data_IF_509347237676
#
_entry.id   IF_509347237676
#
_cell.length_a   1.000
_cell.length_b   1.000
_cell.length_c   1.000
_cell.angle_alpha   90.00
_cell.angle_beta   90.00
_cell.angle_gamma   90.00
#
_symmetry.space_group_name_H-M   'P 1'
#
loop_
_entity.id
_entity.type
_entity.pdbx_description
1 polymer ?
#
# COMPACT_ATOMS: atom_id res chain seq x y z
N UNK A 1 4.63 15.16 43.31
CA UNK A 1 5.77 13.60 42.88
C UNK A 1 5.63 12.72 42.27
N UNK A 2 4.43 12.29 41.92
CA UNK A 2 4.32 10.82 41.07
C UNK A 2 4.14 11.54 39.73
N UNK A 3 2.90 12.87 39.03
CA UNK A 3 2.68 13.58 38.13
C UNK A 3 4.65 14.34 37.48
N UNK A 4 5.31 14.72 38.13
CA UNK A 4 6.52 14.89 37.93
C UNK A 4 7.45 14.00 37.44
N UNK A 5 7.58 13.06 38.05
CA UNK A 5 7.96 11.63 37.66
C UNK A 5 7.62 10.63 36.32
N UNK A 6 6.00 11.29 36.16
CA UNK A 6 5.41 10.36 35.20
C UNK A 6 5.89 11.44 33.84
N UNK A 7 5.87 12.62 34.07
CA UNK A 7 6.40 13.39 33.08
C UNK A 7 8.00 12.99 32.60
N UNK A 8 8.71 13.25 33.44
CA UNK A 8 10.43 12.19 33.26
C UNK A 8 10.32 11.48 32.55
N UNK A 9 9.38 10.84 33.10
CA UNK A 9 9.30 9.53 32.32
C UNK A 9 8.84 9.34 30.96
N UNK A 10 8.25 9.98 30.36
CA UNK A 10 7.73 10.37 29.17
C UNK A 10 8.29 11.42 28.12
N UNK A 11 9.11 12.11 29.11
CA UNK A 11 9.82 12.99 28.29
C UNK A 11 11.46 11.63 28.13
N UNK A 12 11.68 11.37 28.93
CA UNK A 12 12.93 10.25 28.64
C UNK A 12 12.76 9.31 27.39
N UNK A 13 11.76 8.59 27.19
CA UNK A 13 11.05 8.12 26.37
C UNK A 13 10.65 8.74 24.81
N UNK A 14 10.72 9.74 25.20
CA UNK A 14 10.88 10.75 23.77
C UNK A 14 12.37 10.45 23.34
N UNK A 15 13.19 10.87 24.44
CA UNK A 15 14.51 11.24 23.59
C UNK A 15 15.61 9.78 23.32
N UNK A 16 15.02 8.87 23.61
CA UNK A 16 15.68 7.43 22.92
C UNK A 16 14.92 7.52 21.60
N UNK A 17 13.70 7.54 21.72
CA UNK A 17 13.64 7.26 20.02
C UNK A 17 14.47 8.07 18.75
N UNK A 18 14.57 9.04 19.41
CA UNK A 18 15.61 9.72 18.13
C UNK A 18 16.98 9.57 18.10
N UNK A 19 17.54 8.80 18.92
CA UNK A 19 18.98 8.28 18.86
C UNK A 19 18.79 7.34 17.97
N UNK A 20 17.84 5.95 17.66
CA UNK A 20 18.37 5.08 16.52
C UNK A 20 18.32 5.45 14.99
N UNK A 21 18.16 7.25 14.47
CA UNK A 21 17.76 7.17 13.26
C UNK A 21 19.12 8.02 13.22
N UNK A 22 19.91 8.66 14.20
CA UNK A 22 21.01 9.45 13.91
C UNK A 22 22.25 8.46 13.16
N UNK A 23 22.01 7.37 12.78
CA UNK A 23 23.22 6.83 12.02
C UNK A 23 22.46 6.46 10.53
N UNK A 24 22.13 6.95 9.88
CA UNK A 24 21.95 6.55 8.96
C UNK A 24 22.29 7.54 7.74
N UNK A 25 23.12 7.30 6.76
CA UNK A 25 23.43 8.06 5.35
C UNK A 25 24.54 8.45 6.33
N UNK A 26 25.09 8.17 7.47
CA UNK A 26 26.08 8.80 7.59
C UNK A 26 27.18 7.73 7.25
N UNK A 27 28.98 8.58 6.45
CA UNK A 27 29.68 7.40 6.29
C UNK A 27 30.84 7.34 7.31
N UNK A 28 30.89 5.66 7.93
CA UNK A 28 31.91 5.93 8.99
C UNK A 28 33.01 4.81 8.42
N UNK A 29 34.33 5.17 9.19
CA UNK A 29 35.44 4.32 9.18
C UNK A 29 35.05 2.77 9.59
N UNK A 30 35.42 1.51 9.40
CA UNK A 30 35.23 0.21 10.00
C UNK A 30 36.24 -0.65 9.32
N UNK A 31 35.98 -2.04 9.30
CA UNK A 31 36.69 -2.86 8.78
C UNK A 31 35.78 -4.23 8.13
N UNK A 32 35.85 -4.71 7.07
CA UNK A 32 35.35 -5.87 6.63
C UNK A 32 36.76 -7.25 6.67
N UNK A 33 35.73 -7.88 6.65
CA UNK A 33 36.65 -9.85 6.45
C UNK A 33 36.72 -9.73 5.21
N UNK A 34 38.13 -9.55 4.52
CA UNK A 34 37.69 -9.89 2.80
C UNK A 34 39.38 -10.86 2.72
N UNK A 35 39.43 -12.10 2.00
CA UNK A 35 40.31 -13.02 2.08
C UNK A 35 41.08 -13.23 3.28
N UNK A 36 40.09 -13.60 4.63
CA UNK A 36 40.67 -13.87 5.31
C UNK A 36 41.53 -12.74 6.17
N UNK A 37 41.52 -11.73 5.96
CA UNK A 37 42.40 -10.86 6.55
C UNK A 37 41.30 -9.05 6.76
N UNK A 38 41.30 -9.09 7.68
CA UNK A 38 40.78 -7.52 8.26
C UNK A 38 41.28 -6.28 6.91
N UNK A 39 39.91 -6.21 6.45
CA UNK A 39 40.48 -4.66 5.90
C UNK A 39 40.15 -3.34 5.75
N UNK A 40 40.06 -2.40 6.04
CA UNK A 40 39.73 -1.33 6.22
C UNK A 40 38.79 -0.86 5.55
N UNK A 41 37.48 -0.27 5.95
CA UNK A 41 36.21 -0.45 4.81
C UNK A 41 35.29 0.99 5.16
N UNK A 42 34.67 1.83 4.49
CA UNK A 42 34.02 2.84 4.49
C UNK A 42 32.34 2.43 4.77
N UNK A 43 31.70 2.25 5.92
CA UNK A 43 30.22 2.08 5.61
C UNK A 43 29.00 3.32 5.75
N UNK A 44 28.15 2.75 5.42
CA UNK A 44 26.88 3.86 5.51
C UNK A 44 26.11 2.72 5.15
N UNK A 45 25.03 3.30 6.48
CA UNK A 45 23.42 2.77 6.31
C UNK A 45 22.93 3.77 5.93
N UNK A 46 21.48 3.07 4.89
CA UNK A 46 20.58 3.25 4.16
C UNK A 46 19.14 2.82 4.38
N UNK A 47 18.20 3.75 4.31
CA UNK A 47 16.62 3.66 3.98
C UNK A 47 16.35 2.63 3.01
N UNK A 48 16.02 1.27 3.06
CA UNK A 48 15.88 0.51 1.75
C UNK A 48 16.52 -0.98 1.90
N UNK A 49 15.73 -1.58 1.47
CA UNK A 49 16.48 -3.04 1.20
C UNK A 49 17.80 -3.63 0.48
N UNK A 50 18.27 -4.53 1.43
CA UNK A 50 19.80 -4.82 0.59
C UNK A 50 19.74 -4.64 -0.99
N UNK A 51 18.66 -5.68 -1.63
CA UNK A 51 18.46 -5.51 -2.92
C UNK A 51 18.43 -4.16 -3.32
N UNK A 52 17.68 -3.24 -2.84
CA UNK A 52 17.44 -1.93 -3.34
C UNK A 52 18.63 -1.00 -3.45
N UNK A 53 19.35 -1.34 -2.35
CA UNK A 53 20.71 -0.55 -1.92
C UNK A 53 21.75 -1.25 -2.93
N UNK A 54 21.82 -2.39 -3.51
CA UNK A 54 22.86 -3.11 -4.45
C UNK A 54 22.49 -2.39 -5.61
N UNK A 55 21.29 -2.90 -6.07
CA UNK A 55 20.88 -2.39 -7.78
C UNK A 55 21.37 -0.50 -7.87
N UNK A 56 20.90 0.02 -6.81
CA UNK A 56 21.29 1.62 -6.83
C UNK A 56 22.36 2.04 -6.94
N UNK A 57 23.46 0.94 -5.88
CA UNK A 57 24.82 1.70 -5.88
C UNK A 57 25.53 1.19 -7.35
N UNK A 58 25.29 0.33 -8.01
CA UNK A 58 25.42 -0.47 -8.96
C UNK A 58 25.21 0.83 -10.46
N UNK A 59 23.93 1.14 -9.88
CA UNK A 59 23.48 2.24 -11.20
C UNK A 59 23.97 3.61 -11.06
N UNK A 60 24.05 3.75 -9.54
CA UNK A 60 24.45 5.07 -9.49
C UNK A 60 26.08 5.30 -9.65
N UNK A 61 27.03 4.16 -9.38
CA UNK A 61 28.48 4.30 -10.26
C UNK A 61 28.80 3.85 -11.36
N UNK A 62 27.69 3.46 -12.15
CA UNK A 62 28.03 3.46 -13.42
C UNK A 62 27.96 4.55 -14.03
N UNK A 63 26.75 5.17 -13.58
CA UNK A 63 25.65 6.81 -14.29
C UNK A 63 26.79 8.01 -14.12
N UNK A 64 27.30 7.81 -12.87
CA UNK A 64 27.82 9.03 -11.98
C UNK A 64 29.77 8.52 -12.37
N UNK A 65 30.38 7.81 -12.50
CA UNK A 65 31.63 7.60 -12.44
C UNK A 65 31.76 6.83 -13.93
N UNK A 66 31.09 6.20 -14.36
CA UNK A 66 30.95 4.79 -15.43
C UNK A 66 32.07 3.70 -15.16
N UNK A 67 31.81 3.50 -13.45
CA UNK A 67 32.22 2.31 -13.04
C UNK A 67 30.92 1.28 -12.79
N UNK A 68 31.39 0.40 -13.64
CA UNK A 68 30.95 -1.10 -13.68
C UNK A 68 31.15 -2.41 -12.86
N UNK A 69 30.52 -2.05 -11.75
CA UNK A 69 30.51 -3.64 -10.74
C UNK A 69 29.87 -4.49 -10.95
N UNK A 70 30.75 -5.77 -11.03
CA UNK A 70 30.12 -7.17 -11.01
C UNK A 70 30.18 -7.66 -10.10
N UNK A 71 29.49 -8.65 -10.08
CA UNK A 71 29.29 -10.01 -8.68
C UNK A 71 29.78 -10.69 -8.88
N UNK A 72 30.58 -11.33 -7.93
CA UNK A 72 31.85 -12.10 -8.09
C UNK A 72 30.87 -13.12 -7.81
N UNK A 73 29.82 -13.49 -7.59
CA UNK A 73 28.31 -15.11 -7.55
C UNK A 73 28.38 -15.46 -8.56
N UNK A 74 28.55 -16.58 -8.83
CA UNK A 74 27.20 -17.32 -9.69
C UNK A 74 26.32 -17.28 -9.36
N UNK A 75 25.02 -17.07 -9.55
CA UNK A 75 23.49 -17.59 -9.79
C UNK A 75 23.28 -17.60 -8.09
N UNK A 76 23.36 -16.55 -7.52
CA UNK A 76 22.55 -16.83 -5.99
C UNK A 76 22.55 -17.18 -4.54
N UNK A 77 23.85 -18.76 -5.11
CA UNK A 77 24.22 -19.58 -3.88
C UNK A 77 25.20 -19.11 -3.45
N UNK A 78 25.62 -18.79 -2.02
CA UNK A 78 27.03 -18.74 -1.03
C UNK A 78 27.66 -17.92 -1.42
N UNK A 79 27.79 -17.41 -0.07
CA UNK A 79 29.17 -16.97 0.56
C UNK A 79 29.91 -15.62 -0.08
N UNK A 80 29.25 -14.35 0.55
CA UNK A 80 29.36 -13.10 0.49
C UNK A 80 29.40 -12.49 -1.40
N UNK A 81 28.09 -11.95 -1.36
CA UNK A 81 28.12 -11.48 -2.76
C UNK A 81 28.92 -9.94 -2.95
N UNK A 82 30.14 -10.16 -3.23
CA UNK A 82 30.89 -8.93 -3.18
C UNK A 82 30.95 -8.36 -4.84
N UNK A 83 30.46 -7.76 -4.59
CA UNK A 83 30.18 -6.49 -5.90
C UNK A 83 32.12 -6.24 -6.43
N UNK A 84 32.63 -6.08 -7.34
CA UNK A 84 34.20 -5.93 -7.82
C UNK A 84 33.70 -4.90 -9.09
N UNK A 85 34.86 -4.19 -8.80
CA UNK A 85 34.83 -3.31 -10.24
C UNK A 85 36.59 -3.18 -10.14
N UNK A 86 37.17 -3.88 -11.07
CA UNK A 86 38.90 -3.79 -11.13
C UNK A 86 38.91 -2.64 -12.33
N UNK A 87 40.53 -2.34 -12.30
CA UNK A 87 40.96 -1.11 -12.93
C UNK A 87 40.09 0.33 -13.06
N UNK A 88 39.41 0.58 -12.43
CA UNK A 88 38.85 1.90 -11.70
C UNK A 88 39.53 2.90 -12.28
N UNK A 89 39.54 3.73 -12.52
CA UNK A 89 40.26 4.94 -12.86
C UNK A 89 39.80 6.18 -11.66
N UNK A 90 40.81 6.22 -10.83
CA UNK A 90 40.01 7.21 -9.75
C UNK A 90 41.09 8.64 -10.29
N UNK A 91 39.60 9.28 -11.11
CA UNK A 91 40.46 10.07 -11.96
C UNK A 91 40.23 11.43 -11.35
N UNK A 92 40.00 11.49 -10.02
CA UNK A 92 40.35 13.03 -9.29
C UNK A 92 41.80 13.31 -8.69
N UNK A 93 42.08 12.00 -8.20
CA UNK A 93 43.53 11.87 -6.95
C UNK A 93 44.64 11.27 -7.19
N UNK A 94 44.89 10.43 -7.63
CA UNK A 94 45.98 9.23 -8.12
C UNK A 94 46.51 9.22 -9.15
N UNK A 95 45.70 9.23 -10.55
CA UNK A 95 46.18 8.81 -11.62
C UNK A 95 46.37 7.49 -11.28
N UNK A 96 46.06 6.47 -11.20
CA UNK A 96 46.21 5.11 -10.66
C UNK A 96 45.20 4.85 -10.71
N UNK A 97 44.55 3.70 -11.17
CA UNK A 97 44.09 1.95 -11.31
C UNK A 97 43.68 1.82 -9.93
N UNK A 98 42.45 1.65 -9.53
CA UNK A 98 42.18 1.17 -8.20
C UNK A 98 41.13 -0.18 -8.18
N UNK A 99 41.46 -1.14 -7.62
CA UNK A 99 40.46 -2.38 -7.74
C UNK A 99 39.60 -2.03 -6.68
N UNK A 100 38.25 -1.53 -6.58
CA UNK A 100 36.99 -1.32 -5.93
C UNK A 100 36.21 -2.34 -5.68
N UNK A 101 35.87 -2.85 -4.31
CA UNK A 101 35.03 -3.94 -3.49
C UNK A 101 33.73 -3.18 -2.77
N UNK A 102 32.58 -3.98 -3.13
CA UNK A 102 31.55 -3.31 -1.97
C UNK A 102 30.71 -4.72 -1.48
N UNK A 103 30.11 -4.68 -0.26
CA UNK A 103 29.02 -5.61 -0.03
C UNK A 103 28.34 -4.87 0.83
N UNK A 104 26.48 -5.44 0.30
CA UNK A 104 25.58 -5.27 1.03
C UNK A 104 25.07 -6.03 1.72
N UNK A 105 24.98 -5.67 2.86
CA UNK A 105 24.32 -6.64 3.88
C UNK A 105 23.21 -5.58 4.75
N UNK A 106 22.06 -6.63 5.20
CA UNK A 106 20.39 -5.76 5.97
C UNK A 106 20.32 -6.27 7.51
N UNK A 107 20.82 -4.70 7.97
CA UNK A 107 20.73 -4.92 9.72
C UNK A 107 19.41 -5.34 9.65
N UNK A 108 18.23 -5.07 8.96
CA UNK A 108 16.78 -5.29 9.03
C UNK A 108 16.10 -5.12 7.80
N UNK A 109 15.09 -5.16 7.48
CA UNK A 109 14.31 -5.52 6.36
C UNK A 109 14.41 -4.03 5.94
N UNK A 110 14.35 -3.24 6.31
CA UNK A 110 14.03 -1.96 6.08
C UNK A 110 15.03 -0.84 6.19
N UNK A 111 16.67 -1.44 6.41
CA UNK A 111 17.85 -0.86 6.45
C UNK A 111 18.83 -1.65 5.88
N UNK A 112 19.84 -1.20 5.45
CA UNK A 112 20.51 -2.01 3.95
C UNK A 112 22.24 -1.62 4.89
N UNK A 113 23.22 -2.14 4.92
CA UNK A 113 24.15 -1.36 5.47
C UNK A 113 25.64 -1.89 3.98
N UNK A 114 25.72 -0.61 3.17
CA UNK A 114 26.99 -0.79 2.23
C UNK A 114 27.98 -0.47 2.65
N UNK A 115 28.96 -1.96 2.69
CA UNK A 115 30.68 -1.35 3.11
C UNK A 115 31.42 -1.64 1.51
N UNK A 116 32.26 -0.87 1.34
CA UNK A 116 33.34 -0.31 0.41
C UNK A 116 34.55 -0.51 0.56
N UNK A 117 35.60 -0.72 0.42
CA UNK A 117 36.88 -1.18 0.28
C UNK A 117 37.30 -1.25 -1.25
N UNK A 118 39.00 -0.74 -1.48
CA UNK A 118 39.57 -0.49 -2.22
C UNK A 118 41.00 -1.00 -2.05
N UNK A 119 41.62 -1.43 -3.63
CA UNK A 119 42.72 -1.99 -3.69
C UNK A 119 43.90 -1.15 -4.51
N UNK A 120 45.05 -0.82 -4.64
CA UNK A 120 45.47 -0.32 -5.79
C UNK A 120 46.53 -1.46 -6.19
N UNK A 121 46.47 -3.16 -5.84
CA UNK A 121 47.01 -3.96 -6.35
C UNK A 121 46.80 -5.53 -5.66
N UNK A 122 47.23 -6.42 -5.82
CA UNK A 122 46.46 -7.43 -4.85
C UNK A 122 46.87 -7.67 -3.26
N UNK A 123 47.86 -7.13 -3.11
CA UNK A 123 48.52 -6.69 -1.44
C UNK A 123 47.92 -5.38 -0.91
N UNK A 124 47.45 -4.39 -2.24
CA UNK A 124 48.00 -2.79 -1.36
C UNK A 124 46.35 -2.32 -1.30
N UNK A 125 45.69 -2.59 -0.22
CA UNK A 125 44.41 -1.86 0.31
C UNK A 125 44.55 -0.14 0.89
N UNK A 126 44.05 -0.16 0.39
CA UNK A 126 43.61 1.53 1.01
C UNK A 126 43.06 1.64 2.34
N UNK A 127 44.30 2.38 3.09
CA UNK A 127 44.09 2.99 4.73
C UNK A 127 44.39 4.08 4.73
N UNK A 128 43.28 4.71 5.82
CA UNK A 128 43.68 6.34 6.66
C UNK A 128 44.91 6.30 6.91
N UNK A 129 46.12 5.27 7.39
CA UNK A 129 47.45 5.49 7.20
C UNK A 129 48.36 5.99 6.07
N UNK A 130 47.66 4.50 5.56
CA UNK A 130 48.88 4.22 4.25
C UNK A 130 48.57 4.86 3.30
N UNK A 131 47.49 5.05 3.41
CA UNK A 131 47.07 6.08 1.64
C UNK A 131 45.70 7.07 1.80
N UNK A 132 45.90 7.69 2.54
CA UNK A 132 44.81 8.91 2.89
C UNK A 132 44.65 9.87 1.69
N UNK A 133 45.16 10.04 0.95
CA UNK A 133 44.75 10.81 -0.57
C UNK A 133 43.22 9.54 -1.12
N UNK A 134 43.83 8.39 -1.50
CA UNK A 134 42.62 7.77 -2.41
C UNK A 134 41.88 7.11 -0.95
N UNK A 135 42.12 6.87 -0.15
CA UNK A 135 40.95 6.35 0.86
C UNK A 135 40.07 7.83 0.96
N UNK A 136 40.52 8.86 1.82
CA UNK A 136 39.66 10.22 1.07
C UNK A 136 38.95 10.54 0.20
N UNK A 137 39.36 9.57 -0.91
CA UNK A 137 38.81 9.85 -2.31
C UNK A 137 37.86 8.94 -2.47
N UNK A 138 37.83 7.67 -1.50
CA UNK A 138 36.51 6.72 -1.56
C UNK A 138 35.91 7.17 -0.56
N UNK A 139 36.05 7.75 0.01
CA UNK A 139 35.07 8.63 0.92
C UNK A 139 34.40 9.44 0.83
N UNK A 140 34.56 10.42 -0.35
CA UNK A 140 34.00 11.51 -1.16
C UNK A 140 32.94 10.57 -1.71
N UNK A 141 33.47 9.44 -2.28
CA UNK A 141 32.39 8.45 -3.84
C UNK A 141 31.50 8.02 -2.75
N UNK A 142 31.81 7.50 -0.83
CA UNK A 142 30.82 6.87 -0.62
C UNK A 142 29.68 7.77 0.28
N UNK A 143 30.30 9.25 0.86
CA UNK A 143 29.22 10.34 1.08
C UNK A 143 28.45 10.35 0.05
N UNK A 144 28.87 10.91 -1.33
CA UNK A 144 28.42 11.21 -2.18
C UNK A 144 27.15 10.19 -2.67
N UNK A 145 27.59 9.39 -2.97
CA UNK A 145 26.41 8.02 -2.44
C UNK A 145 25.07 8.10 -1.87
N UNK A 146 25.75 8.37 -0.09
CA UNK A 146 25.21 8.31 0.59
C UNK A 146 23.71 9.46 0.64
N UNK A 147 23.85 10.66 -0.21
CA UNK A 147 23.34 11.88 -0.17
C UNK A 147 22.76 11.19 -1.13
N UNK A 148 23.32 10.79 -2.40
CA UNK A 148 21.91 10.55 -3.52
C UNK A 148 21.22 9.22 -3.10
N UNK A 149 21.38 8.16 -2.30
CA UNK A 149 20.48 7.52 -1.96
C UNK A 149 19.71 8.30 -0.65
N UNK A 150 19.75 8.64 0.07
CA UNK A 150 18.78 9.35 0.56
C UNK A 150 17.91 10.31 -0.40
N UNK A 151 17.89 11.09 -1.03
CA UNK A 151 17.10 11.97 -2.39
C UNK A 151 16.29 11.02 -2.77
N UNK A 152 16.99 9.60 -3.46
CA UNK A 152 16.36 8.78 -3.71
C UNK A 152 15.22 7.99 -3.35
N UNK A 153 15.87 7.89 -2.51
CA UNK A 153 14.60 7.05 -0.91
C UNK A 153 13.57 8.52 -1.09
N UNK A 154 13.67 9.26 -0.28
CA UNK A 154 12.55 10.19 0.17
C UNK A 154 11.69 10.02 -1.53
N UNK A 155 11.90 10.37 -2.33
CA UNK A 155 11.42 11.08 -3.82
C UNK A 155 10.44 9.13 -3.88
N UNK A 156 11.05 8.12 -4.09
CA UNK A 156 10.09 6.98 -4.35
C UNK A 156 9.28 7.23 -3.14
N UNK A 157 9.66 7.06 -1.86
CA UNK A 157 8.47 7.21 -0.84
C UNK A 157 7.24 8.25 -0.91
N UNK A 158 7.56 9.54 -1.43
CA UNK A 158 6.69 10.52 -2.03
C UNK A 158 5.59 10.13 -3.07
N UNK A 159 6.40 9.51 -4.30
CA UNK A 159 5.85 8.90 -5.30
C UNK A 159 4.55 7.84 -5.04
N UNK A 160 5.08 6.87 -4.01
CA UNK A 160 4.22 5.94 -3.42
C UNK A 160 3.28 6.34 -2.97
N UNK A 161 3.06 7.19 -2.04
CA UNK A 161 2.40 8.14 -1.02
C UNK A 161 1.28 8.62 -2.02
N UNK A 162 1.70 9.72 -3.29
CA UNK A 162 0.93 10.12 -3.58
C UNK A 162 0.25 8.85 -4.99
N UNK A 163 0.68 8.22 -5.30
CA UNK A 163 0.17 6.89 -5.35
C UNK A 163 -1.50 6.45 -4.75
N UNK A 164 -0.90 6.12 -3.22
CA UNK A 164 -1.92 5.60 -2.66
C UNK A 164 -3.11 6.60 -1.96
N UNK A 165 -2.85 7.90 -1.99
CA UNK A 165 -3.63 9.06 -1.76
C UNK A 165 -4.71 9.24 -3.18
N UNK A 166 -4.24 9.16 -4.33
CA UNK A 166 -5.13 8.79 -5.67
C UNK A 166 -5.55 7.77 -5.63
N UNK A 167 -5.14 7.05 -5.10
CA UNK A 167 -6.22 5.44 -4.71
C UNK A 167 -7.28 5.93 -3.76
N UNK A 168 -7.01 6.71 -3.08
CA UNK A 168 -7.71 7.13 -1.52
C UNK A 168 -9.04 7.30 -1.98
N UNK A 169 -8.09 8.53 -2.96
CA UNK A 169 -9.48 9.98 -3.74
C UNK A 169 -10.62 8.96 -4.47
N UNK A 170 -10.38 8.45 -5.60
CA UNK A 170 -10.99 7.75 -6.33
C UNK A 170 -11.65 7.18 -5.81
N UNK A 171 -11.58 5.90 -4.44
CA UNK A 171 -12.48 5.46 -3.47
C UNK A 171 -13.50 5.96 -3.09
N UNK A 172 -12.77 7.19 -2.59
CA UNK A 172 -13.87 7.86 -1.74
C UNK A 172 -14.81 8.67 -2.83
N UNK A 173 -14.45 8.92 -4.04
CA UNK A 173 -15.53 9.59 -5.10
C UNK A 173 -16.48 8.38 -5.19
N UNK A 174 -15.80 7.09 -5.12
CA UNK A 174 -17.08 5.99 -5.61
C UNK A 174 -17.69 5.49 -4.63
N UNK A 175 -17.53 5.71 -3.10
CA UNK A 175 -18.40 5.18 -2.23
C UNK A 175 -19.04 6.66 -2.09
N UNK A 176 -19.24 7.88 -2.67
CA UNK A 176 -20.04 8.93 -2.10
C UNK A 176 -21.24 9.06 -3.47
N UNK A 177 -20.84 8.85 -4.91
CA UNK A 177 -21.73 8.37 -5.46
C UNK A 177 -22.69 6.85 -5.30
N UNK A 178 -21.63 5.83 -4.67
CA UNK A 178 -22.49 4.87 -4.29
C UNK A 178 -23.45 5.23 -3.12
N UNK A 179 -22.98 5.79 -2.35
CA UNK A 179 -24.18 6.68 -0.80
C UNK A 179 -25.54 6.80 -1.50
N UNK A 180 -25.17 8.67 -2.82
CA UNK A 180 -26.34 9.10 -3.33
C UNK A 180 -27.20 7.85 -4.07
N UNK A 181 -26.16 7.45 -4.79
CA UNK A 181 -27.76 6.33 -5.31
C UNK A 181 -28.59 5.73 -4.34
N UNK A 182 -27.78 4.84 -3.52
CA UNK A 182 -28.54 3.91 -2.69
C UNK A 182 -29.40 5.19 -1.65
N UNK A 183 -29.21 6.37 -1.46
CA UNK A 183 -29.95 7.04 -0.91
C UNK A 183 -31.38 7.22 -1.97
N UNK A 184 -31.11 7.70 -3.29
CA UNK A 184 -31.90 7.79 -3.92
C UNK A 184 -33.18 6.31 -3.91
N UNK A 185 -32.28 5.52 -4.33
CA UNK A 185 -33.29 3.97 -4.74
C UNK A 185 -33.91 3.76 -2.88
N UNK A 186 -33.27 3.80 -2.19
CA UNK A 186 -34.06 3.95 -0.75
C UNK A 186 -35.49 5.08 -0.70
N UNK A 187 -35.31 5.93 -0.94
CA UNK A 187 -36.61 7.34 -1.06
C UNK A 187 -37.54 6.86 -2.39
N UNK A 188 -37.04 6.17 -3.52
CA UNK A 188 -38.16 5.87 -4.56
C UNK A 188 -38.77 4.91 -3.99
N UNK A 189 -38.53 4.10 -3.09
CA UNK A 189 -38.86 2.12 -2.64
C UNK A 189 -39.53 2.77 -1.29
N UNK A 190 -39.17 3.83 -0.64
CA UNK A 190 -40.48 4.00 0.21
C UNK A 190 -41.13 4.54 -0.62
N UNK A 191 -41.41 5.65 -1.14
CA UNK A 191 -42.62 6.35 -2.31
C UNK A 191 -43.50 5.14 -2.78
N UNK A 192 -43.13 4.03 -2.95
CA UNK A 192 -43.73 3.23 -3.60
C UNK A 192 -44.34 1.77 -2.56
N UNK A 193 -43.70 2.08 -1.58
CA UNK A 193 -44.36 1.19 -0.26
C UNK A 193 -45.84 2.11 -0.06
N UNK A 194 -45.62 3.59 0.20
CA UNK A 194 -46.83 4.18 0.26
C UNK A 194 -47.88 4.06 -0.70
N UNK A 195 -47.47 4.05 -1.63
CA UNK A 195 -48.19 4.00 -3.08
C UNK A 195 -49.32 2.52 -3.01
N UNK A 196 -48.23 1.71 -2.61
CA UNK A 196 -48.78 0.36 -2.77
C UNK A 196 -49.81 -0.26 -1.37
N UNK A 197 -49.34 0.84 -0.11
CA UNK A 197 -50.42 0.72 0.33
C UNK A 197 -51.67 1.42 0.14
N UNK A 198 -51.65 2.33 -0.08
CA UNK A 198 -53.09 3.00 -0.33
C UNK A 198 -53.79 2.32 -1.31
N UNK A 199 -52.94 1.56 -2.18
CA UNK A 199 -53.85 0.71 -3.45
C UNK A 199 -54.15 -0.43 -2.76
N UNK A 200 -53.43 -0.94 -1.78
CA UNK A 200 -54.16 -2.29 -0.78
C UNK A 200 -55.41 -1.77 0.08
N UNK A 201 -55.52 0.02 0.80
CA UNK A 201 -56.74 -0.02 0.97
C UNK A 201 -57.94 0.07 0.31
N UNK A 202 -57.46 0.51 -0.73
CA UNK A 202 -59.01 0.81 -1.94
C UNK A 202 -59.46 -0.36 -2.65
N UNK A 203 -58.16 -1.32 -2.59
CA UNK A 203 -58.33 -2.82 -3.04
C UNK A 203 -59.45 -3.97 -1.82
N UNK A 204 -58.83 -3.68 -0.30
CA UNK A 204 -59.88 -3.80 0.68
C UNK A 204 -60.89 -3.33 0.24
N UNK A 205 -61.62 -1.61 0.20
CA UNK A 205 -62.76 -0.80 0.49
C UNK A 205 -63.65 -1.61 -0.85
N UNK A 206 -63.08 -1.70 -2.10
CA UNK A 206 -63.76 -2.30 -3.11
C UNK A 206 -64.18 -3.77 -3.18
N UNK A 207 -62.97 -4.81 -2.12
CA UNK A 207 -63.68 -6.17 -2.27
C UNK A 207 -64.78 -6.27 -0.82
N UNK A 208 -64.90 -5.39 -0.71
CA UNK A 208 -66.15 -5.29 0.60
C UNK A 208 -67.56 -4.68 0.40
N UNK A 209 -67.15 -3.59 -0.85
CA UNK A 209 -68.33 -3.11 -1.51
C UNK A 209 -68.82 -4.14 -2.28
N UNK A 210 -68.05 -4.79 -3.23
CA UNK A 210 -68.76 -6.17 -4.18
C UNK A 210 -69.02 -6.94 -3.42
N UNK A 211 -68.44 -7.37 -2.23
CA UNK A 211 -69.23 -8.79 -1.44
C UNK A 211 -70.44 -8.19 -0.58
N UNK A 212 -70.84 -6.90 -0.31
CA UNK A 212 -72.19 -6.32 0.01
C UNK A 212 -73.33 -6.51 -1.30
N UNK A 213 -72.68 -6.01 -2.41
CA UNK A 213 -73.49 -5.99 -4.01
C UNK A 213 -73.65 -7.89 -4.20
N UNK A 214 -72.83 -8.12 -3.86
CA UNK A 214 -73.17 -9.92 -4.46
C UNK A 214 -74.10 -10.37 -3.41
N UNK A 215 -74.52 -10.18 -2.07
CA UNK A 215 -75.42 -10.38 -1.07
C UNK A 215 -76.80 -10.36 -1.39
N UNK A 216 -76.86 -8.50 -2.10
CA UNK A 216 -78.38 -7.84 -2.66
C UNK A 216 -78.89 -8.66 -3.69
N UNK A 217 -77.15 -8.70 -4.49
CA UNK A 217 -78.21 -9.89 -5.46
C UNK A 217 -78.77 -11.16 -5.67
N UNK A 218 -77.83 -11.56 -4.50
CA UNK A 218 -78.23 -13.04 -4.32
C UNK A 218 -79.39 -13.01 -3.88
N UNK A 219 -80.00 -12.00 -3.11
CA UNK A 219 -81.80 -11.74 -2.43
C UNK A 219 -81.97 -11.47 -3.42
N UNK A 220 -81.74 -10.94 -4.38
CA UNK A 220 -83.33 -10.44 -5.38
C UNK A 220 -82.85 -11.49 -6.06
N UNK A 221 -81.88 -12.46 -6.56
CA UNK A 221 -82.45 -13.69 -7.27
C UNK A 221 -83.35 -14.06 -6.33
N UNK A 222 -83.01 -14.82 -5.37
CA UNK A 222 -84.17 -15.85 -4.59
C UNK A 222 -85.58 -15.44 -4.68
N UNK A 223 -85.68 -13.77 -4.44
CA UNK A 223 -86.83 -12.89 -4.16
C UNK A 223 -87.55 -13.60 -5.80
N UNK A 224 -86.62 -12.93 -6.89
CA UNK A 224 -87.37 -13.45 -8.54
C UNK A 224 -87.38 -14.81 -8.51
N UNK A 225 -86.82 -15.48 -7.83
CA UNK A 225 -87.57 -17.36 -8.38
C UNK A 225 -88.50 -17.76 -7.68
N UNK A 226 -88.59 -17.33 -6.25
CA UNK A 226 -89.90 -17.19 -5.57
C UNK A 226 -91.22 -16.96 -6.60
N UNK A 227 -90.65 -15.79 -7.11
CA UNK A 227 -92.36 -15.06 -7.73
C UNK A 227 -92.49 -15.86 -9.25
N UNK A 228 -91.30 -16.32 -9.84
CA UNK A 228 -91.15 -17.18 -11.03
C UNK A 228 -92.22 -18.61 -10.27
N UNK A 229 -91.96 -19.49 -9.39
CA UNK A 229 -92.64 -19.56 -9.01
C UNK A 229 -94.02 -19.84 -8.64
N UNK A 230 -94.15 -18.97 -8.04
CA UNK A 230 -95.76 -18.39 -7.65
C UNK A 230 -96.59 -18.35 -9.17
N UNK A 231 -95.82 -17.51 -10.32
CA UNK A 231 -96.77 -17.91 -11.56
C UNK A 231 -96.60 -18.70 -12.21
N UNK A 232 -95.75 -19.78 -12.42
CA UNK A 232 -96.02 -21.05 -12.69
C UNK A 232 -97.13 -22.08 -11.89
N UNK A 233 -97.57 -22.01 -10.44
CA UNK A 233 -98.14 -22.63 -9.95
C UNK A 233 -99.53 -22.21 -10.44
N UNK A 234 -99.48 -20.64 -10.50
CA UNK A 234 -100.74 -20.32 -11.08
C UNK A 234 -100.86 -20.80 -12.60
N UNK A 235 -100.03 -20.84 -13.53
CA UNK A 235 -100.57 -20.83 -15.03
C UNK A 235 -100.97 -22.06 -14.85
N UNK A 236 -100.28 -23.59 -14.16
CA UNK A 236 -100.95 -25.08 -13.80
C UNK A 236 -101.97 -25.10 -13.55
N UNK A 237 -102.34 -24.22 -12.48
CA UNK A 237 -103.75 -23.88 -11.97
C UNK A 237 -104.81 -23.37 -12.49
N UNK A 238 -104.74 -22.81 -13.91
CA UNK A 238 -105.61 -22.45 -14.99
C UNK A 238 -105.59 -23.36 -15.85
N UNK A 239 -104.36 -24.30 -16.46
CA UNK A 239 -104.57 -25.14 -17.26
C UNK A 239 -105.02 -26.19 -17.20
N UNK A 240 -105.61 -26.11 -16.00
CA UNK A 240 -106.37 -27.93 -15.08
C UNK A 240 -108.05 -27.41 -15.00
N UNK A 241 -108.40 -26.02 -15.80
CA UNK A 241 -109.85 -26.08 -16.06
C UNK A 241 -109.83 -26.37 -17.41
#
# INVERSE_FOLDING_TARGET
MNRLITFLLTLAVLFVASAARAQLYEVRSSSVNFEKKEREALKVQIDGTAQWTRDFWQSWLKDTYNIKLKGDGVFGVGKKDVLAAKQVPMSSISGKLLDMYSTVTAPSDTVAELSVWAAMGPDSFLSAAGTPSEYSALRNIVQSFAAAARLKAYREQITEAEKQLTAAEKDKEKMEKERVSLANNTKANLEKIEQLKKQNIDNKLKSAEDSVKLLDNARLMELRKQQLERRRARLTNLDRK
#
